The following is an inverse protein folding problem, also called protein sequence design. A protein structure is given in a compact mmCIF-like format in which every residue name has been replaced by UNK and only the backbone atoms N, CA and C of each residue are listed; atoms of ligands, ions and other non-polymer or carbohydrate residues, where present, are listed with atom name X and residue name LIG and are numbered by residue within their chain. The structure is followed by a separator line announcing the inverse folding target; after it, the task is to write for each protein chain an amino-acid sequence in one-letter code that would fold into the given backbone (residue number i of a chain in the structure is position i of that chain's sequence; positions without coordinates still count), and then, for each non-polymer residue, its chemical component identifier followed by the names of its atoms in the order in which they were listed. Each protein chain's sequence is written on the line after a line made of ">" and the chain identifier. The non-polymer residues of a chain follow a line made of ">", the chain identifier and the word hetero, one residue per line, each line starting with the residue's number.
data_IF_916713744841
#
_entry.id   IF_916713744841
#
_cell.length_a   1.000
_cell.length_b   1.000
_cell.length_c   1.000
_cell.angle_alpha   90.00
_cell.angle_beta   90.00
_cell.angle_gamma   90.00
#
_symmetry.space_group_name_H-M   'P 1'
#
loop_
_entity.id
_entity.type
_entity.pdbx_description
1 polymer ?
#
# COMPACT_ATOMS: atom_id res chain seq x y z
N UNK A 1 25.16 11.27 4.01
CA UNK A 1 24.65 10.02 4.75
C UNK A 1 23.61 10.54 6.02
N UNK A 2 22.74 10.37 6.36
CA UNK A 2 21.53 10.78 7.35
C UNK A 2 22.42 9.78 8.37
N UNK A 3 23.00 9.75 9.42
CA UNK A 3 22.98 9.25 10.25
C UNK A 3 21.80 8.79 11.31
N UNK A 4 21.14 7.86 10.87
CA UNK A 4 19.73 7.71 11.42
C UNK A 4 20.25 7.16 12.98
N UNK A 5 19.45 6.88 13.95
CA UNK A 5 19.42 6.39 15.37
C UNK A 5 19.12 4.78 14.47
N UNK A 6 19.26 3.87 15.55
CA UNK A 6 19.19 2.54 15.14
C UNK A 6 17.79 2.28 15.40
N UNK A 7 16.62 3.03 15.81
CA UNK A 7 15.03 3.19 15.98
C UNK A 7 14.69 3.85 15.05
N UNK A 8 15.07 4.96 14.48
CA UNK A 8 15.09 5.34 12.83
C UNK A 8 15.30 4.51 12.09
N UNK A 9 16.14 3.80 11.78
CA UNK A 9 16.49 2.52 10.80
C UNK A 9 15.64 1.76 10.99
N UNK A 10 15.38 1.12 11.96
CA UNK A 10 14.27 -0.07 12.34
C UNK A 10 12.81 0.62 11.69
N UNK A 11 12.39 1.75 12.11
CA UNK A 11 11.06 2.37 11.70
C UNK A 11 11.26 2.32 10.15
N UNK A 12 12.06 2.74 9.58
CA UNK A 12 12.69 3.00 8.34
C UNK A 12 12.50 1.80 7.26
N UNK A 13 12.93 0.43 8.09
CA UNK A 13 12.75 -1.13 7.53
C UNK A 13 11.07 -0.93 7.05
N UNK A 14 10.49 -1.01 8.49
CA UNK A 14 9.21 -1.35 8.10
C UNK A 14 8.36 -0.09 7.64
N UNK A 15 8.35 1.17 7.33
CA UNK A 15 8.21 1.74 6.35
C UNK A 15 8.18 1.18 5.08
N UNK A 16 9.87 1.22 4.93
CA UNK A 16 9.94 0.18 3.33
C UNK A 16 8.81 -1.37 3.32
N UNK A 17 9.05 -2.13 4.48
CA UNK A 17 8.04 -3.29 3.89
C UNK A 17 6.54 -2.93 3.68
N UNK A 18 6.29 -2.12 4.24
CA UNK A 18 4.26 -1.17 4.46
C UNK A 18 4.18 -0.84 2.55
N UNK A 19 5.43 0.19 2.57
CA UNK A 19 5.63 0.84 1.12
C UNK A 19 5.61 -0.50 -0.23
N UNK A 20 5.96 -1.97 0.15
CA UNK A 20 6.30 -2.54 -0.71
C UNK A 20 4.73 -3.04 -0.81
N UNK A 21 4.43 -3.35 0.28
CA UNK A 21 3.49 -4.17 0.42
C UNK A 21 1.82 -3.33 -0.32
N UNK A 22 1.77 -2.22 -0.15
CA UNK A 22 1.14 -1.43 -0.56
C UNK A 22 1.17 -0.83 -2.49
N UNK A 23 2.29 -1.13 -2.62
CA UNK A 23 2.12 -1.71 -4.15
C UNK A 23 2.18 -3.06 -4.74
N UNK A 24 2.18 -4.18 -4.11
CA UNK A 24 1.89 -5.03 -4.57
C UNK A 24 0.16 -4.91 -4.60
N UNK A 25 -0.61 -4.71 -3.23
CA UNK A 25 -1.76 -4.58 -3.51
C UNK A 25 -2.41 -3.59 -4.40
N UNK A 26 -1.54 -3.04 -5.05
CA UNK A 26 -2.16 -2.27 -6.26
C UNK A 26 -2.07 -2.93 -7.23
N UNK A 27 -0.92 -3.41 -7.74
CA UNK A 27 -0.97 -4.89 -8.71
C UNK A 27 -1.81 -5.32 -8.67
N UNK A 28 -1.91 -6.23 -7.52
CA UNK A 28 -3.34 -7.22 -7.26
C UNK A 28 -4.57 -6.70 -7.60
N UNK A 29 -5.11 -5.28 -7.35
CA UNK A 29 -6.30 -5.00 -7.27
C UNK A 29 -6.54 -4.65 -9.06
N UNK A 30 -5.11 -4.20 -9.81
CA UNK A 30 -5.07 -4.25 -11.50
C UNK A 30 -5.63 -5.44 -11.65
N UNK A 31 -5.13 -6.59 -10.93
CA UNK A 31 -5.19 -7.60 -11.72
C UNK A 31 -6.74 -8.39 -11.55
N UNK A 32 -7.37 -8.13 -10.71
CA UNK A 32 -8.78 -8.81 -10.37
C UNK A 32 -9.71 -7.99 -10.86
N UNK A 33 -9.12 -6.57 -11.14
CA UNK A 33 -10.22 -5.40 -11.87
C UNK A 33 -10.08 -5.69 -13.37
N UNK A 34 -9.10 -6.60 -14.03
CA UNK A 34 -8.80 -7.15 -15.56
C UNK A 34 -9.77 -8.41 -15.67
N UNK A 35 -9.43 -9.37 -14.75
CA UNK A 35 -10.46 -10.33 -14.45
C UNK A 35 -11.49 -10.38 -14.58
N UNK A 36 -11.82 -9.33 -13.45
CA UNK A 36 -13.64 -8.76 -13.67
C UNK A 36 -14.04 -8.47 -14.90
N UNK A 37 -13.73 -7.22 -15.86
CA UNK A 37 -13.81 -6.66 -16.95
C UNK A 37 -13.70 -7.96 -17.95
N UNK A 38 -12.71 -9.01 -17.58
CA UNK A 38 -13.09 -10.40 -18.89
C UNK A 38 -13.92 -11.25 -19.02
N UNK A 39 -14.84 -11.26 -17.70
CA UNK A 39 -15.63 -12.16 -17.01
C UNK A 39 -17.01 -11.29 -17.21
N UNK A 40 -17.09 -10.14 -17.16
CA UNK A 40 -17.89 -9.32 -17.02
C UNK A 40 -18.65 -9.18 -18.62
N UNK A 41 -18.16 -9.03 -19.47
CA UNK A 41 -18.26 -9.77 -21.08
C UNK A 41 -18.85 -10.86 -21.41
N UNK A 42 -18.63 -11.88 -20.95
CA UNK A 42 -19.35 -13.00 -21.13
C UNK A 42 -20.55 -13.39 -20.43
N UNK A 43 -20.77 -12.51 -18.94
CA UNK A 43 -21.89 -13.08 -17.96
C UNK A 43 -23.32 -12.92 -19.20
N UNK A 44 -23.95 -14.16 -18.75
CA UNK A 44 -25.61 -14.05 -19.57
C UNK A 44 -26.41 -13.71 -18.60
N UNK A 45 -27.42 -13.04 -18.92
CA UNK A 45 -28.50 -12.64 -18.14
C UNK A 45 -28.92 -13.57 -17.31
N UNK A 46 -28.64 -13.31 -16.34
CA UNK A 46 -29.19 -14.50 -15.05
C UNK A 46 -28.18 -14.46 -13.85
N UNK A 47 -28.27 -15.94 -13.41
CA UNK A 47 -27.18 -16.06 -11.99
C UNK A 47 -25.86 -15.84 -12.42
N UNK A 48 -24.79 -15.15 -11.29
CA UNK A 48 -23.60 -14.98 -11.67
C UNK A 48 -22.79 -16.20 -11.76
N UNK A 49 -21.67 -16.92 -12.45
CA UNK A 49 -20.90 -18.22 -12.56
C UNK A 49 -20.36 -18.03 -10.98
N UNK A 50 -20.36 -19.20 -10.82
CA UNK A 50 -19.40 -19.73 -9.19
C UNK A 50 -18.06 -18.88 -9.66
N UNK A 51 -17.32 -18.49 -10.32
CA UNK A 51 -16.52 -17.80 -10.81
C UNK A 51 -15.70 -16.54 -10.84
N UNK A 52 -17.27 -16.15 -11.40
CA UNK A 52 -17.64 -14.75 -11.20
C UNK A 52 -18.20 -14.02 -9.82
N UNK A 53 -18.22 -15.33 -8.67
CA UNK A 53 -18.50 -15.08 -7.32
C UNK A 53 -17.04 -15.11 -6.91
N UNK A 54 -16.17 -15.84 -6.96
CA UNK A 54 -15.20 -15.98 -6.35
C UNK A 54 -14.01 -14.49 -6.79
N UNK A 55 -13.95 -14.11 -7.88
CA UNK A 55 -13.62 -13.37 -8.30
C UNK A 55 -13.94 -12.20 -7.53
N UNK A 56 -14.58 -11.78 -7.79
CA UNK A 56 -15.45 -10.44 -6.22
C UNK A 56 -15.04 -10.97 -5.06
N UNK A 57 -15.00 -11.60 -4.18
CA UNK A 57 -14.43 -12.41 -2.94
C UNK A 57 -12.50 -11.62 -2.83
N UNK A 58 -12.38 -12.16 -3.84
CA UNK A 58 -10.95 -11.83 -4.51
C UNK A 58 -10.50 -10.22 -3.92
N UNK A 59 -11.53 -9.45 -5.21
CA UNK A 59 -11.74 -8.19 -5.15
C UNK A 59 -11.79 -7.83 -3.28
N UNK A 60 -12.44 -8.56 -2.88
CA UNK A 60 -12.89 -8.12 -1.10
C UNK A 60 -11.33 -8.28 -0.52
N UNK A 61 -11.30 -8.89 -0.66
CA UNK A 61 -10.25 -9.30 0.07
C UNK A 61 -8.81 -8.78 -0.45
N UNK A 62 -8.52 -8.01 -1.72
CA UNK A 62 -7.14 -7.11 -2.26
C UNK A 62 -7.37 -6.22 -1.36
N UNK A 63 -9.42 -5.78 -1.69
CA UNK A 63 -9.18 -4.14 -1.14
C UNK A 63 -8.62 -4.48 0.72
N UNK A 64 -9.16 -5.12 1.51
CA UNK A 64 -8.69 -5.51 2.61
C UNK A 64 -7.10 -4.82 3.06
N UNK A 65 -6.59 -5.75 2.25
CA UNK A 65 -5.06 -6.15 2.04
C UNK A 65 -4.67 -4.53 1.46
N UNK A 66 -4.82 -3.67 0.93
CA UNK A 66 -4.75 -2.94 0.50
C UNK A 66 -5.10 -1.94 1.59
N UNK A 67 -6.26 -1.68 2.34
CA UNK A 67 -6.78 -0.46 3.51
C UNK A 67 -5.18 -1.39 4.14
N UNK A 68 -5.14 -2.78 4.93
CA UNK A 68 -4.49 -3.00 5.61
C UNK A 68 -2.55 -2.95 5.66
N UNK A 69 -2.49 -2.82 4.69
CA UNK A 69 -0.98 -2.27 3.96
C UNK A 69 -1.03 -0.27 4.12
N UNK A 70 -1.73 0.14 3.94
CA UNK A 70 -2.22 2.09 4.13
C UNK A 70 -1.77 1.91 5.58
N UNK A 71 -2.36 1.12 6.62
CA UNK A 71 -2.55 1.50 7.69
C UNK A 71 -1.29 1.13 8.59
N UNK A 72 -0.77 0.30 7.99
CA UNK A 72 0.90 0.05 8.36
C UNK A 72 1.61 0.90 8.09
N UNK A 73 1.83 1.48 6.99
CA UNK A 73 2.25 2.36 6.46
C UNK A 73 2.24 3.83 6.95
N UNK A 74 1.27 4.37 7.34
CA UNK A 74 1.24 4.82 8.20
C UNK A 74 1.67 5.17 9.52
N UNK A 75 1.22 3.90 10.37
CA UNK A 75 1.84 3.75 11.43
C UNK A 75 3.88 4.15 11.83
N UNK A 76 4.21 3.12 11.03
CA UNK A 76 5.40 3.28 10.76
C UNK A 76 5.93 4.15 10.49
N UNK A 77 5.30 5.08 9.11
CA UNK A 77 5.50 6.37 8.88
C UNK A 77 5.59 7.51 9.71
N UNK A 78 4.64 7.47 10.85
CA UNK A 78 4.49 8.20 12.30
C UNK A 78 6.25 7.59 13.20
N UNK A 79 6.09 6.98 13.37
CA UNK A 79 7.39 6.56 14.24
C UNK A 79 8.51 6.79 13.72
N UNK A 80 8.58 6.59 12.13
CA UNK A 80 9.98 7.12 11.50
C UNK A 80 10.63 8.48 11.71
N UNK A 81 9.18 8.94 11.10
CA UNK A 81 9.33 10.94 11.72
C UNK A 81 9.50 11.16 12.36
N UNK A 82 9.32 10.51 13.73
CA UNK A 82 9.13 10.39 14.80
C UNK A 82 10.98 10.46 15.69
N UNK A 83 11.24 9.17 15.32
CA UNK A 83 13.02 9.28 15.57
C UNK A 83 13.50 9.42 14.59
N UNK A 84 13.52 10.04 13.74
CA UNK A 84 14.59 10.52 12.67
C UNK A 84 14.51 12.09 12.83
N UNK A 85 13.89 12.43 13.97
CA UNK A 85 13.35 13.89 13.97
C UNK A 85 12.80 15.02 12.72
N UNK A 86 12.13 14.23 11.89
CA UNK A 86 11.58 14.97 11.24
C UNK A 86 10.82 15.53 10.73
N UNK A 87 11.07 17.23 9.88
CA UNK A 87 9.83 17.90 10.44
C UNK A 87 8.97 17.72 9.16
N UNK A 88 7.70 16.88 8.90
CA UNK A 88 6.12 16.70 8.26
C UNK A 88 5.71 18.12 7.63
N UNK A 89 5.91 18.55 6.64
CA UNK A 89 5.14 20.35 6.42
C UNK A 89 3.96 20.27 6.56
N UNK A 90 3.23 21.23 7.50
CA UNK A 90 1.63 21.24 7.78
C UNK A 90 0.94 20.82 6.25
N UNK A 91 1.04 21.04 5.35
CA UNK A 91 0.16 21.34 4.19
C UNK A 91 0.41 19.87 3.20
N UNK A 92 1.77 18.90 3.85
CA UNK A 92 1.59 17.50 3.45
C UNK A 92 1.35 16.41 4.15
N UNK A 93 0.12 15.74 3.37
CA UNK A 93 0.62 14.54 4.38
C UNK A 93 1.42 14.12 4.58
N UNK A 94 1.26 12.81 5.54
CA UNK A 94 2.39 12.50 6.45
C UNK A 94 2.62 11.02 5.10
N UNK A 95 1.57 10.24 4.61
CA UNK A 95 1.82 9.37 3.38
C UNK A 95 2.57 9.90 2.22
N UNK A 96 2.25 11.52 1.57
CA UNK A 96 2.87 12.06 0.66
C UNK A 96 4.60 12.28 1.01
N UNK A 97 4.70 12.93 2.33
CA UNK A 97 6.06 13.19 3.07
C UNK A 97 6.98 12.00 2.92
N UNK A 98 6.24 11.02 3.13
CA UNK A 98 7.32 9.97 3.57
C UNK A 98 7.49 9.36 2.43
N UNK A 99 6.57 9.11 1.28
CA UNK A 99 7.14 8.66 0.07
C UNK A 99 7.67 9.11 -0.75
N UNK A 100 7.85 11.04 -1.04
CA UNK A 100 8.92 11.86 -1.31
C UNK A 100 10.08 11.59 -0.88
N UNK A 101 10.23 11.21 0.64
CA UNK A 101 11.46 11.17 1.29
C UNK A 101 11.70 9.93 1.03
N UNK A 102 11.18 8.81 0.47
CA UNK A 102 11.94 7.59 0.42
C UNK A 102 12.33 7.30 -1.18
N UNK A 103 11.66 8.09 -2.00
CA UNK A 103 11.95 8.50 -3.40
C UNK A 103 13.19 9.32 -3.65
N UNK A 104 13.55 10.33 -2.59
CA UNK A 104 14.59 10.77 -2.30
C UNK A 104 16.05 10.26 -2.16
N UNK A 105 15.76 9.24 -0.72
CA UNK A 105 16.64 8.45 -0.08
C UNK A 105 16.90 6.86 -0.68
N UNK A 106 17.10 6.64 -1.99
CA UNK A 106 16.87 5.21 -2.31
C UNK A 106 17.56 4.60 -1.16
N UNK A 107 19.39 4.89 -0.99
CA UNK A 107 20.39 3.79 -0.04
C UNK A 107 20.21 4.11 1.57
N UNK A 108 19.20 5.38 2.01
CA UNK A 108 18.81 5.54 3.24
C UNK A 108 18.55 4.44 4.36
#
# INVERSE_FOLDING_TARGET
>A
MTNLSPAASTALIDVRKAAQAMKQAATDTATVADELRRYQKFAKPGQPSPHLVQVRQSQARVRQASNHAKQAFLKASTAFVREAALKVPTRQSLETYVTAWLAANPEA
#
